data_IF_890902864177
#
_entry.id   IF_890902864177
#
_cell.length_a   1.000
_cell.length_b   1.000
_cell.length_c   1.000
_cell.angle_alpha   90.00
_cell.angle_beta   90.00
_cell.angle_gamma   90.00
#
_symmetry.space_group_name_H-M   'P 1'
#
loop_
_entity.id
_entity.type
_entity.pdbx_description
1 polymer ?
#
# COMPACT_ATOMS: atom_id res chain seq x y z
N UNK A 1 11.77 -30.91 3.28
CA UNK A 1 10.37 -30.60 3.91
C UNK A 1 8.79 -30.91 3.28
N UNK A 2 7.96 -31.65 3.92
CA UNK A 2 6.62 -31.88 3.35
C UNK A 2 5.94 -30.44 3.31
N UNK A 3 5.61 -30.20 1.97
CA UNK A 3 5.20 -28.76 0.84
C UNK A 3 3.81 -28.36 2.25
N UNK A 4 3.27 -29.02 2.85
CA UNK A 4 2.31 -28.29 3.47
C UNK A 4 3.07 -27.42 4.37
N UNK A 5 4.13 -27.69 5.28
CA UNK A 5 4.55 -27.18 6.25
C UNK A 5 5.22 -25.73 5.66
N UNK A 6 5.64 -25.65 4.48
CA UNK A 6 6.88 -24.70 3.94
C UNK A 6 5.39 -23.17 3.57
N UNK A 7 4.52 -23.62 3.13
CA UNK A 7 3.40 -23.05 2.59
C UNK A 7 3.21 -22.43 3.85
N UNK A 8 2.39 -23.19 4.95
CA UNK A 8 1.92 -22.50 6.77
C UNK A 8 3.41 -21.20 7.12
N UNK A 9 4.31 -21.66 7.05
CA UNK A 9 5.58 -20.95 7.43
C UNK A 9 5.84 -19.55 5.95
N UNK A 10 5.42 -19.87 5.07
CA UNK A 10 5.06 -18.51 4.53
C UNK A 10 4.37 -17.56 4.52
N UNK A 11 3.58 -18.29 4.85
CA UNK A 11 1.77 -17.01 5.46
C UNK A 11 2.03 -16.70 6.04
N UNK A 12 2.71 -17.48 7.73
CA UNK A 12 3.14 -16.57 8.78
C UNK A 12 4.19 -15.57 8.47
N UNK A 13 5.13 -15.78 8.09
CA UNK A 13 5.80 -14.28 7.44
C UNK A 13 4.77 -13.49 6.69
N UNK A 14 4.38 -13.64 6.19
CA UNK A 14 3.09 -12.09 5.70
C UNK A 14 2.64 -11.75 5.89
N UNK A 15 2.02 -12.10 7.51
CA UNK A 15 0.79 -12.07 8.24
C UNK A 15 1.59 -11.26 9.16
N UNK A 16 3.00 -11.36 9.17
CA UNK A 16 3.98 -10.20 10.31
C UNK A 16 4.55 -9.21 9.43
N UNK A 17 4.80 -9.34 8.68
CA UNK A 17 5.33 -8.30 7.64
C UNK A 17 4.89 -8.51 6.18
N UNK A 18 3.50 -7.88 5.62
CA UNK A 18 3.14 -7.64 4.14
C UNK A 18 4.18 -7.28 3.01
N UNK A 19 5.18 -6.65 3.71
CA UNK A 19 6.11 -5.81 3.20
C UNK A 19 7.62 -6.79 2.62
N UNK A 20 7.44 -7.94 3.61
CA UNK A 20 8.59 -8.64 3.28
C UNK A 20 8.97 -8.61 1.38
N UNK A 21 10.76 -8.85 1.47
CA UNK A 21 10.38 -9.21 0.10
C UNK A 21 10.70 -11.00 0.12
N UNK A 22 10.54 -11.60 -1.79
CA UNK A 22 10.58 -12.86 -1.80
C UNK A 22 11.87 -13.61 -1.37
N UNK A 23 12.90 -12.36 -1.54
CA UNK A 23 14.35 -13.09 -1.31
C UNK A 23 14.24 -13.55 0.46
N UNK A 24 14.12 -12.44 0.71
CA UNK A 24 14.19 -12.58 2.35
C UNK A 24 13.07 -13.88 2.83
N UNK A 25 11.72 -13.81 2.49
CA UNK A 25 11.14 -15.63 2.52
C UNK A 25 12.09 -16.93 2.04
N UNK A 26 13.02 -16.49 0.76
CA UNK A 26 13.85 -17.84 0.72
C UNK A 26 14.65 -17.70 1.53
N UNK A 27 15.26 -17.13 2.23
CA UNK A 27 16.60 -17.08 2.78
C UNK A 27 16.04 -17.55 4.25
N UNK A 28 14.69 -17.02 5.14
CA UNK A 28 14.34 -17.69 6.11
C UNK A 28 13.68 -19.33 6.12
N UNK A 29 13.04 -19.33 4.89
CA UNK A 29 11.94 -20.83 4.48
C UNK A 29 13.02 -21.95 3.96
N UNK A 30 14.18 -21.30 3.50
CA UNK A 30 15.10 -21.83 2.80
C UNK A 30 15.12 -22.73 1.54
N UNK A 31 14.16 -22.23 0.73
CA UNK A 31 13.30 -22.31 -0.30
C UNK A 31 13.95 -21.50 -1.49
N UNK A 32 14.08 -22.35 -2.77
CA UNK A 32 14.62 -21.78 -3.71
C UNK A 32 13.61 -20.48 -3.96
N UNK A 33 14.01 -18.97 -5.04
CA UNK A 33 13.08 -17.73 -4.97
C UNK A 33 12.30 -18.23 -5.95
N UNK A 34 12.35 -18.94 -6.62
CA UNK A 34 11.31 -19.50 -8.17
C UNK A 34 10.27 -20.22 -6.93
N UNK A 35 9.73 -20.90 -6.36
CA UNK A 35 10.09 -21.64 -5.72
C UNK A 35 8.33 -20.98 -4.71
N UNK A 36 9.31 -20.06 -3.84
CA UNK A 36 8.66 -18.82 -3.41
C UNK A 36 7.86 -17.92 -3.80
N UNK A 37 8.02 -17.62 -4.89
CA UNK A 37 7.23 -16.79 -6.08
C UNK A 37 5.86 -17.93 -6.22
N UNK A 38 5.98 -18.87 -6.52
CA UNK A 38 5.00 -20.01 -7.01
C UNK A 38 4.25 -20.08 -6.16
N UNK A 39 4.74 -20.44 -4.58
CA UNK A 39 4.23 -20.23 -4.04
C UNK A 39 2.96 -18.87 -3.25
N UNK A 40 3.18 -17.90 -3.71
CA UNK A 40 3.13 -16.23 -3.30
C UNK A 40 2.03 -16.31 -4.07
N UNK A 41 1.76 -16.54 -5.19
CA UNK A 41 1.22 -16.05 -6.56
C UNK A 41 -0.22 -17.41 -6.10
N UNK A 42 0.10 -18.59 -6.06
CA UNK A 42 -1.09 -19.55 -5.66
C UNK A 42 -1.67 -18.95 -4.33
N UNK A 43 -0.99 -18.61 -3.23
CA UNK A 43 -1.80 -17.77 -2.08
C UNK A 43 -2.47 -16.31 -2.14
N UNK A 44 -2.07 -16.31 -3.62
CA UNK A 44 -3.06 -14.52 -4.18
C UNK A 44 -2.26 -13.72 -3.93
N UNK A 45 -1.10 -13.58 -2.76
CA UNK A 45 -0.70 -12.76 -2.43
C UNK A 45 -0.22 -11.82 -3.94
N UNK A 46 -0.10 -10.68 -3.81
CA UNK A 46 0.36 -9.13 -5.22
C UNK A 46 1.57 -8.39 -4.23
N UNK A 47 2.30 -8.11 -5.21
CA UNK A 47 3.22 -7.11 -4.72
C UNK A 47 2.26 -5.68 -4.42
N UNK A 48 2.40 -5.64 -3.17
CA UNK A 48 2.04 -4.14 -2.53
C UNK A 48 2.37 -2.75 -2.79
N UNK A 49 2.82 -2.53 -4.21
CA UNK A 49 3.29 -1.03 -4.27
C UNK A 49 2.22 -0.01 -3.98
N UNK A 50 1.83 0.58 -2.85
CA UNK A 50 0.92 1.57 -2.35
C UNK A 50 2.31 2.48 -2.37
N UNK A 51 1.95 3.15 -3.19
CA UNK A 51 2.77 4.28 -2.53
C UNK A 51 1.94 5.10 -1.69
N UNK A 52 1.97 5.46 -0.54
CA UNK A 52 1.25 5.75 0.49
C UNK A 52 2.39 7.08 0.49
N UNK A 53 1.54 8.38 0.64
CA UNK A 53 2.40 9.95 1.59
C UNK A 53 2.92 9.70 2.08
N UNK A 54 4.06 10.57 2.56
CA UNK A 54 4.67 10.90 3.95
C UNK A 54 4.29 11.36 5.23
N UNK A 55 3.94 10.04 5.94
CA UNK A 55 4.03 10.19 7.32
C UNK A 55 2.25 11.01 7.92
N UNK A 56 1.82 10.15 7.71
CA UNK A 56 0.27 10.38 8.51
C UNK A 56 0.62 10.64 10.47
N UNK A 57 1.45 10.50 10.54
CA UNK A 57 1.50 10.23 12.18
C UNK A 57 1.71 11.73 12.77
N UNK A 58 1.74 12.83 11.93
CA UNK A 58 1.82 14.08 13.22
C UNK A 58 0.40 14.61 13.72
N UNK A 59 -0.91 13.75 13.25
CA UNK A 59 -2.08 13.73 14.10
C UNK A 59 -2.99 13.09 13.68
N UNK A 60 -2.87 11.63 13.77
CA UNK A 60 -4.23 10.21 13.26
C UNK A 60 -5.41 10.68 13.84
N UNK A 61 -5.35 11.31 14.90
CA UNK A 61 -6.22 11.53 16.11
C UNK A 61 -7.11 12.84 15.63
N UNK A 62 -6.70 13.88 15.07
CA UNK A 62 -6.91 14.95 14.34
C UNK A 62 -7.80 14.60 13.24
N UNK A 63 -6.86 13.86 12.61
CA UNK A 63 -7.74 13.39 10.92
C UNK A 63 -9.20 13.03 11.45
N UNK A 64 -8.83 11.49 12.35
CA UNK A 64 -10.08 11.30 12.33
C UNK A 64 -10.97 11.88 13.23
N UNK A 65 -10.90 12.47 13.89
CA UNK A 65 -11.73 13.34 14.76
C UNK A 65 -12.56 14.55 13.60
N UNK A 66 -11.45 15.38 12.76
CA UNK A 66 -12.07 15.95 11.79
C UNK A 66 -12.94 15.14 10.60
N UNK A 67 -13.02 14.03 10.28
CA UNK A 67 -13.44 13.29 9.53
C UNK A 67 -14.65 12.52 9.96
N UNK A 68 -14.82 12.35 11.08
CA UNK A 68 -16.15 12.08 11.82
C UNK A 68 -17.28 13.44 12.18
N UNK A 69 -16.74 14.57 12.49
CA UNK A 69 -17.17 15.79 12.74
C UNK A 69 -17.59 16.12 10.84
N UNK A 70 -17.36 15.69 9.99
CA UNK A 70 -17.63 16.48 8.59
C UNK A 70 -18.50 15.80 7.97
N UNK A 71 -18.61 14.19 8.49
CA UNK A 71 -19.24 13.29 8.49
C UNK A 71 -20.75 13.00 8.58
N UNK A 72 -20.75 14.09 10.64
CA UNK A 72 -21.47 14.23 11.21
C UNK A 72 -23.02 15.14 10.62
N UNK A 73 -22.18 16.04 10.41
CA UNK A 73 -22.76 17.82 9.20
C UNK A 73 -23.39 17.40 8.50
N UNK A 74 -22.27 16.60 7.68
CA UNK A 74 -23.05 16.56 6.02
C UNK A 74 -24.10 15.68 6.12
N UNK A 75 -24.69 14.56 7.26
CA UNK A 75 -25.60 13.71 7.61
C UNK A 75 -26.98 14.74 8.10
N UNK A 76 -26.63 15.89 8.90
CA UNK A 76 -27.40 17.04 9.40
C UNK A 76 -27.86 17.85 8.54
N UNK A 77 -27.03 18.52 7.54
CA UNK A 77 -26.70 19.27 6.53
C UNK A 77 -26.02 19.13 5.46
N UNK A 78 -26.57 18.77 4.07
CA UNK A 78 -25.48 17.71 3.03
C UNK A 78 -24.98 19.00 2.85
N UNK A 79 -23.81 18.99 2.78
CA UNK A 79 -23.05 20.34 1.99
C UNK A 79 -22.24 19.80 1.07
N UNK A 80 -21.91 18.57 0.77
CA UNK A 80 -21.09 17.93 -0.36
C UNK A 80 -21.40 18.83 -1.92
N UNK A 81 -23.08 19.19 -1.83
CA UNK A 81 -23.12 19.55 -3.30
C UNK A 81 -22.24 21.10 -3.60
N UNK A 82 -22.27 21.99 -2.21
CA UNK A 82 -22.09 23.37 -2.60
C UNK A 82 -20.46 23.24 -2.44
N UNK A 83 -19.79 22.80 -1.99
CA UNK A 83 -18.30 22.45 -2.21
C UNK A 83 -17.70 22.75 -3.37
N UNK A 84 -16.32 23.25 -3.53
CA UNK A 84 -16.00 23.82 -4.44
C UNK A 84 -14.50 23.77 -4.13
N UNK A 85 -13.82 22.65 -4.34
CA UNK A 85 -12.49 22.14 -4.37
C UNK A 85 -11.68 22.79 -5.18
N UNK A 86 -10.03 23.07 -4.57
CA UNK A 86 -9.43 23.91 -5.50
C UNK A 86 -8.29 22.86 -5.39
N UNK A 87 -7.81 22.33 -6.35
CA UNK A 87 -5.77 21.45 -6.19
C UNK A 87 -5.51 22.09 -7.02
N UNK A 88 -3.94 22.13 -6.92
CA UNK A 88 -2.78 22.73 -7.86
C UNK A 88 -2.22 21.28 -8.19
N UNK A 89 -1.68 21.27 -8.90
CA UNK A 89 -1.17 20.08 -9.86
C UNK A 89 0.07 20.76 -10.54
N UNK A 90 1.16 20.24 -10.30
CA UNK A 90 2.97 20.53 -11.21
C UNK A 90 2.11 20.11 -12.96
N UNK A 91 2.67 20.88 -13.07
CA UNK A 91 2.33 20.44 -14.69
C UNK A 91 4.57 20.32 -15.49
N UNK A 92 5.02 19.55 -15.67
CA UNK A 92 6.39 19.45 -16.42
C UNK A 92 6.07 19.26 -18.03
N UNK A 93 7.33 19.85 -18.54
CA UNK A 93 6.92 20.04 -20.19
C UNK A 93 8.38 18.99 -20.10
N UNK A 94 8.58 18.25 -21.32
CA UNK A 94 10.02 17.74 -21.79
C UNK A 94 10.36 18.72 -22.99
N UNK A 95 10.94 19.35 -22.45
CA UNK A 95 11.58 20.00 -23.34
C UNK A 95 12.60 19.79 -24.10
N UNK A 96 12.61 18.85 -25.13
CA UNK A 96 13.99 18.30 -25.48
C UNK A 96 14.47 19.41 -27.02
N UNK A 97 15.47 20.00 -26.30
CA UNK A 97 16.30 21.12 -27.07
C UNK A 97 17.34 20.16 -28.13
N UNK A 98 17.07 20.10 -29.26
CA UNK A 98 18.04 19.68 -30.34
C UNK A 98 19.46 20.71 -30.59
N UNK A 99 20.09 20.05 -29.93
CA UNK A 99 21.35 20.76 -29.55
C UNK A 99 21.71 20.76 -31.54
N UNK A 100 21.78 21.81 -32.22
CA UNK A 100 22.80 22.74 -33.48
C UNK A 100 24.61 22.09 -33.54
#
# INVERSE_FOLDING_TARGET
MPVTKIVDKTTQIIEVDRHISSRSIEQEVKIEHRTALIHLHKAGFKKLDVWVPHQFSINMMDQISSCKALTKQNKIDPFLKKMVNRVVRNVSYNNVVQKR
#
